data_IF_225436726089
#
_entry.id   IF_225436726089
#
_cell.length_a   1.000
_cell.length_b   1.000
_cell.length_c   1.000
_cell.angle_alpha   90.00
_cell.angle_beta   90.00
_cell.angle_gamma   90.00
#
_symmetry.space_group_name_H-M   'P 1'
#
loop_
_entity.id
_entity.type
_entity.pdbx_description
1 polymer ?
#
# COMPACT_ATOMS: atom_id res chain seq x y z
N UNK A 1 11.33 15.77 -3.11
CA UNK A 1 11.25 14.56 -4.27
C UNK A 1 11.30 13.41 -3.37
N UNK A 2 12.44 13.07 -2.64
CA UNK A 2 12.89 12.35 -1.80
C UNK A 2 11.68 11.64 -1.11
N UNK A 3 10.80 12.64 -0.49
CA UNK A 3 9.66 12.22 0.73
C UNK A 3 8.80 11.00 -0.33
N UNK A 4 8.61 11.81 -1.92
CA UNK A 4 7.60 11.11 -2.63
C UNK A 4 8.09 9.43 -3.16
N UNK A 5 9.74 9.74 -3.26
CA UNK A 5 10.05 7.95 -3.50
C UNK A 5 9.76 7.09 -2.41
N UNK A 6 9.55 7.54 -0.99
CA UNK A 6 8.75 6.83 0.36
C UNK A 6 7.21 6.13 0.50
N UNK A 7 7.11 7.05 -0.24
CA UNK A 7 5.33 6.92 -0.39
C UNK A 7 5.23 6.09 -1.73
N UNK A 8 5.79 6.27 -2.74
CA UNK A 8 5.78 5.30 -3.44
C UNK A 8 6.21 3.66 -3.23
N UNK A 9 7.48 3.64 -2.54
CA UNK A 9 7.79 2.39 -1.91
C UNK A 9 6.92 1.90 -0.86
N UNK A 10 6.20 2.55 -0.22
CA UNK A 10 5.01 2.08 0.72
C UNK A 10 3.84 1.33 -0.08
N UNK A 11 3.49 2.35 -0.80
CA UNK A 11 2.15 2.02 -1.82
C UNK A 11 2.61 0.72 -2.86
N UNK A 12 3.78 0.42 -2.79
CA UNK A 12 4.35 -0.73 -3.61
C UNK A 12 4.35 -1.84 -2.84
N UNK A 13 5.24 -1.77 -1.65
CA UNK A 13 4.81 -3.01 -0.70
C UNK A 13 3.39 -3.45 0.29
N UNK A 14 2.75 -1.93 0.03
CA UNK A 14 1.27 -2.33 0.31
C UNK A 14 0.83 -3.25 -0.55
N UNK A 15 0.78 -2.42 -1.96
CA UNK A 15 0.06 -3.73 -3.02
C UNK A 15 0.71 -5.08 -3.09
N UNK A 16 2.14 -5.07 -2.77
CA UNK A 16 2.70 -6.60 -2.45
C UNK A 16 2.30 -7.45 -1.84
N UNK A 17 2.00 -6.94 -0.32
CA UNK A 17 1.61 -7.79 0.57
C UNK A 17 0.51 -8.21 0.73
N UNK A 18 -0.74 -7.12 0.78
CA UNK A 18 -1.67 -7.73 0.00
C UNK A 18 -2.28 -8.33 -1.03
N UNK A 19 -1.85 -8.04 -2.47
CA UNK A 19 -1.84 -9.21 -3.67
C UNK A 19 -1.29 -10.31 -3.25
N UNK A 20 -0.41 -10.94 -1.92
CA UNK A 20 -0.11 -11.80 -1.57
C UNK A 20 -0.59 -12.73 -0.80
N UNK A 21 -1.73 -11.78 -0.19
CA UNK A 21 -2.62 -12.33 1.22
C UNK A 21 -3.69 -12.73 0.10
N UNK A 22 -4.30 -11.98 -0.84
CA UNK A 22 -5.63 -12.33 -1.79
C UNK A 22 -4.78 -13.89 -2.70
N UNK A 23 -3.32 -14.10 -3.22
CA UNK A 23 -2.98 -14.88 -3.54
C UNK A 23 -2.87 -16.73 -2.79
N UNK A 24 -2.87 -16.29 -1.83
CA UNK A 24 -3.20 -17.27 -0.38
C UNK A 24 -3.98 -17.61 -0.26
N UNK A 25 -5.17 -16.48 0.26
CA UNK A 25 -6.68 -16.89 0.52
C UNK A 25 -7.28 -18.02 -0.69
N UNK A 26 -6.74 -16.92 -1.64
CA UNK A 26 -7.84 -18.07 -3.04
C UNK A 26 -7.23 -19.11 -3.29
N UNK A 27 -6.01 -19.60 -3.30
CA UNK A 27 -5.47 -20.93 -3.26
C UNK A 27 -6.32 -21.81 -2.36
N UNK A 28 -6.35 -21.14 -1.35
CA UNK A 28 -7.12 -22.20 -0.23
C UNK A 28 -8.85 -22.79 -0.68
N UNK A 29 -9.14 -21.06 -0.79
CA UNK A 29 -10.81 -21.31 -1.34
C UNK A 29 -10.93 -22.50 -2.24
N UNK A 30 -10.11 -22.66 -3.19
CA UNK A 30 -10.44 -23.78 -4.35
C UNK A 30 -10.16 -25.19 -3.75
N UNK A 31 -9.67 -25.67 -2.55
CA UNK A 31 -9.38 -26.85 -1.86
C UNK A 31 -10.72 -27.06 -1.31
N UNK A 32 -11.52 -25.93 -0.62
CA UNK A 32 -12.59 -26.04 0.95
C UNK A 32 -13.56 -26.57 -0.34
N UNK A 33 -13.68 -26.27 -2.15
CA UNK A 33 -15.32 -26.50 -1.96
C UNK A 33 -15.48 -27.30 -3.08
N UNK A 34 -15.01 -28.55 -2.05
CA UNK A 34 -16.00 -29.74 -2.53
C UNK A 34 -17.15 -30.06 -1.70
N UNK A 35 -18.20 -29.10 -0.60
CA UNK A 35 -18.95 -29.64 -0.48
C UNK A 35 -20.50 -29.13 -1.00
N UNK A 36 -21.39 -30.05 -0.46
CA UNK A 36 -22.12 -29.29 -1.30
C UNK A 36 -23.66 -28.99 -0.35
N UNK A 37 -23.39 -27.43 0.00
CA UNK A 37 -24.73 -27.26 0.84
C UNK A 37 -25.04 -25.60 0.71
N UNK A 38 -25.87 -25.08 0.49
CA UNK A 38 -26.27 -24.01 0.28
C UNK A 38 -25.93 -22.80 -0.23
N UNK A 39 -25.95 -22.51 -1.42
CA UNK A 39 -24.94 -21.77 -2.74
C UNK A 39 -25.44 -20.05 -1.73
N UNK A 40 -26.65 -19.94 -1.30
CA UNK A 40 -26.24 -18.62 -0.39
C UNK A 40 -25.81 -17.76 0.55
N UNK A 41 -25.91 -19.63 1.71
CA UNK A 41 -24.89 -19.24 2.96
C UNK A 41 -23.28 -19.10 2.59
N UNK A 42 -22.97 -19.71 1.98
CA UNK A 42 -21.50 -20.25 1.15
C UNK A 42 -20.97 -19.12 0.60
N UNK A 43 -21.92 -18.08 0.35
CA UNK A 43 -20.92 -16.75 -1.04
C UNK A 43 -20.42 -15.52 0.27
N UNK A 44 -22.00 -16.30 1.08
CA UNK A 44 -21.69 -14.77 2.45
C UNK A 44 -20.45 -15.00 3.45
N UNK A 45 -20.34 -16.59 3.59
CA UNK A 45 -19.55 -16.99 4.82
C UNK A 45 -18.03 -16.93 3.56
N UNK A 46 -17.63 -16.98 2.35
CA UNK A 46 -16.33 -17.03 1.71
C UNK A 46 -16.22 -15.12 1.63
N UNK A 47 -17.32 -14.66 1.22
CA UNK A 47 -17.15 -12.93 1.37
C UNK A 47 -16.80 -12.19 3.14
N UNK A 48 -17.08 -12.64 3.43
CA UNK A 48 -17.16 -12.04 5.14
C UNK A 48 -15.70 -12.09 5.79
N UNK A 49 -14.34 -12.74 5.01
CA UNK A 49 -13.29 -12.89 5.56
C UNK A 49 -12.34 -11.49 4.60
N UNK A 50 -12.96 -11.27 4.11
CA UNK A 50 -12.54 -10.36 2.48
C UNK A 50 -12.67 -9.09 3.22
N UNK A 51 -14.31 -8.58 3.64
CA UNK A 51 -15.32 -7.60 3.98
C UNK A 51 -14.22 -7.34 5.30
N UNK A 52 -14.15 -7.81 6.39
CA UNK A 52 -13.34 -8.04 7.37
C UNK A 52 -11.98 -7.12 7.34
N UNK A 53 -11.23 -7.67 6.82
CA UNK A 53 -9.60 -7.53 6.11
C UNK A 53 -10.34 -6.24 5.59
N UNK A 54 -11.02 -5.58 4.83
CA UNK A 54 -11.67 -4.35 4.29
C UNK A 54 -11.57 -3.57 5.38
N UNK A 55 -12.32 -3.46 5.93
CA UNK A 55 -12.91 -2.78 7.35
C UNK A 55 -11.67 -2.74 8.12
N UNK A 56 -10.86 -3.63 8.38
CA UNK A 56 -9.94 -3.62 9.32
C UNK A 56 -8.32 -2.46 8.63
N UNK A 57 -8.54 -2.35 7.59
CA UNK A 57 -7.48 -1.76 6.87
C UNK A 57 -7.93 -0.33 7.10
N UNK A 58 -9.17 -0.14 6.61
CA UNK A 58 -9.51 1.04 6.49
C UNK A 58 -9.43 2.08 7.93
N UNK A 59 -9.92 0.91 9.30
CA UNK A 59 -9.98 1.56 9.92
C UNK A 59 -8.51 1.74 10.16
N UNK A 60 -7.40 1.12 10.38
CA UNK A 60 -5.98 1.04 10.96
C UNK A 60 -5.57 2.51 10.03
N UNK A 61 -5.55 2.95 8.89
CA UNK A 61 -5.44 3.86 7.90
C UNK A 61 -5.91 5.15 8.68
N UNK A 62 -7.91 4.84 8.59
CA UNK A 62 -8.24 6.36 8.72
C UNK A 62 -8.62 6.78 10.20
N UNK A 63 -8.69 5.94 11.38
CA UNK A 63 -9.32 6.59 12.79
C UNK A 63 -8.63 7.68 12.89
N UNK A 64 -6.90 7.12 13.37
CA UNK A 64 -6.34 8.27 13.91
C UNK A 64 -6.19 9.34 12.93
N UNK A 65 -6.68 9.60 11.54
CA UNK A 65 -7.01 10.44 11.28
C UNK A 65 -8.26 11.86 11.27
N UNK A 66 -8.94 11.13 11.27
CA UNK A 66 -10.79 11.17 11.53
C UNK A 66 -10.64 11.94 12.65
N UNK A 67 -9.90 11.08 13.96
CA UNK A 67 -9.99 11.71 15.22
C UNK A 67 -9.22 12.98 15.41
N UNK A 68 -8.37 13.10 14.81
CA UNK A 68 -7.00 14.38 14.36
C UNK A 68 -8.37 15.76 14.53
N UNK A 69 -8.97 15.12 13.24
CA UNK A 69 -9.41 15.90 11.91
C UNK A 69 -10.57 16.44 12.94
N UNK A 70 -11.24 16.15 13.85
CA UNK A 70 -12.20 16.14 14.78
C UNK A 70 -11.87 17.46 15.71
N UNK A 71 -10.57 16.97 16.51
CA UNK A 71 -9.95 17.34 17.55
C UNK A 71 -9.48 18.77 17.06
N UNK A 72 -8.98 18.68 15.92
CA UNK A 72 -8.24 20.08 15.67
C UNK A 72 -9.65 20.96 14.51
N UNK A 73 -10.54 20.35 14.45
CA UNK A 73 -11.56 21.12 13.53
C UNK A 73 -10.83 21.20 12.06
N UNK A 74 -10.38 20.73 11.89
CA UNK A 74 -9.58 20.35 10.37
C UNK A 74 -9.85 19.27 9.19
N UNK A 75 -10.10 19.98 8.12
CA UNK A 75 -10.51 19.37 6.85
C UNK A 75 -9.85 17.60 6.57
N UNK A 76 -10.87 16.82 6.42
CA UNK A 76 -9.63 15.03 6.20
C UNK A 76 -8.63 15.47 5.09
N UNK A 77 -8.89 15.99 4.07
CA UNK A 77 -7.71 16.45 3.16
C UNK A 77 -6.52 17.02 3.62
N UNK A 78 -6.61 17.60 4.87
CA UNK A 78 -5.35 18.15 5.09
C UNK A 78 -3.99 17.30 5.73
N UNK A 79 -4.75 16.05 6.25
CA UNK A 79 -3.75 14.60 5.96
C UNK A 79 -3.96 14.03 4.90
N UNK A 80 -3.77 14.54 3.57
CA UNK A 80 -3.35 13.92 2.39
C UNK A 80 -3.56 12.64 2.16
N UNK A 81 -2.20 12.10 2.70
CA UNK A 81 -1.97 11.04 2.84
C UNK A 81 -2.23 9.84 2.96
N UNK A 82 -3.52 10.17 3.98
CA UNK A 82 -4.45 8.82 4.30
C UNK A 82 -5.55 8.78 3.27
N UNK A 83 -6.19 9.57 2.85
CA UNK A 83 -7.18 9.77 1.71
C UNK A 83 -6.14 8.58 0.59
N UNK A 84 -5.26 8.96 -0.13
CA UNK A 84 -4.33 8.61 -0.67
C UNK A 84 -4.19 7.09 -0.49
N UNK A 85 -3.75 6.74 0.59
CA UNK A 85 -3.45 5.27 0.75
C UNK A 85 -4.94 4.30 1.02
N UNK A 86 -5.96 4.96 1.56
CA UNK A 86 -7.46 4.54 1.65
C UNK A 86 -8.07 4.07 -0.02
N UNK A 87 -7.98 5.06 -0.90
CA UNK A 87 -8.22 5.08 -2.10
C UNK A 87 -7.31 4.22 -3.21
N UNK A 88 -6.38 4.12 -2.89
CA UNK A 88 -5.31 2.73 -3.27
C UNK A 88 -5.71 1.36 -3.26
N UNK A 89 -5.81 1.58 -1.86
CA UNK A 89 -6.09 0.17 -0.85
C UNK A 89 -7.28 -0.29 -1.52
N UNK A 90 -8.62 0.69 -1.74
CA UNK A 90 -9.28 0.10 -1.92
C UNK A 90 -9.60 -0.41 -3.25
N UNK A 91 -8.91 0.45 -4.36
CA UNK A 91 -8.96 0.25 -5.83
C UNK A 91 -8.04 -1.45 -5.70
N UNK A 92 -7.19 -1.31 -5.28
CA UNK A 92 -6.48 -2.96 -4.84
C UNK A 92 -7.22 -3.95 -4.84
N UNK A 93 -8.35 -3.80 -3.78
CA UNK A 93 -9.18 -4.75 -3.29
C UNK A 93 -10.32 -5.16 -4.13
N UNK A 94 -10.52 -4.04 -5.30
CA UNK A 94 -11.54 -4.43 -6.24
C UNK A 94 -10.92 -5.15 -7.45
N UNK A 95 -9.73 -4.45 -7.86
CA UNK A 95 -8.72 -5.12 -8.78
C UNK A 95 -8.55 -6.82 -8.31
N UNK A 96 -8.08 -7.14 -7.36
CA UNK A 96 -7.83 -8.30 -7.02
C UNK A 96 -8.98 -8.96 -6.81
N UNK A 97 -9.93 -8.51 -6.30
CA UNK A 97 -11.47 -9.60 -6.17
C UNK A 97 -11.74 -9.38 -7.55
N UNK A 98 -12.04 -9.16 -8.46
CA UNK A 98 -11.98 -9.27 -9.91
C UNK A 98 -11.06 -10.30 -10.69
N UNK A 99 -10.13 -9.54 -10.32
CA UNK A 99 -8.87 -10.91 -11.02
C UNK A 99 -9.13 -11.75 -10.51
N UNK A 100 -9.45 -12.46 -9.57
CA UNK A 100 -9.92 -13.85 -9.13
C UNK A 100 -10.89 -14.60 -9.54
N UNK A 101 -11.93 -14.03 -9.43
CA UNK A 101 -13.27 -14.04 -10.11
C UNK A 101 -13.19 -14.60 -11.20
N UNK A 102 -12.38 -13.70 -12.53
CA UNK A 102 -12.23 -13.52 -13.62
C UNK A 102 -11.74 -14.02 -14.88
N UNK A 103 -10.11 -14.01 -13.92
CA UNK A 103 -8.88 -15.07 -14.77
C UNK A 103 -8.38 -16.12 -13.81
N UNK A 104 -8.59 -16.16 -12.98
CA UNK A 104 -8.09 -17.32 -12.06
C UNK A 104 -9.27 -18.43 -12.09
N UNK A 105 -10.88 -18.41 -12.32
CA UNK A 105 -11.56 -19.21 -12.40
C UNK A 105 -11.17 -20.82 -12.96
N UNK A 106 -11.22 -21.47 -11.67
CA UNK A 106 -10.70 -23.13 -12.01
C UNK A 106 -10.51 -23.71 -13.75
N UNK A 107 -9.46 -23.56 -14.06
CA UNK A 107 -9.30 -24.03 -15.70
C UNK A 107 -7.72 -24.14 -15.69
N UNK A 108 -6.71 -24.87 -14.64
CA UNK A 108 -5.68 -25.19 -14.93
C UNK A 108 -5.37 -26.43 -14.29
N UNK A 109 -6.16 -27.55 -13.54
CA UNK A 109 -5.80 -28.47 -12.85
C UNK A 109 -5.57 -29.92 -13.56
N UNK A 110 -5.71 -30.37 -15.28
CA UNK A 110 -5.83 -31.12 -15.98
C UNK A 110 -4.74 -30.84 -17.44
N UNK A 111 -3.69 -31.38 -16.90
CA UNK A 111 -2.99 -31.72 -18.20
C UNK A 111 -1.41 -31.89 -17.73
N UNK A 112 -0.66 -32.65 -17.81
CA UNK A 112 0.71 -32.75 -17.07
C UNK A 112 1.78 -32.52 -18.31
N UNK A 113 1.56 -31.50 -19.38
CA UNK A 113 2.09 -30.99 -20.25
C UNK A 113 2.89 -29.64 -20.23
N UNK A 114 4.47 -28.97 -19.88
CA UNK A 114 4.91 -27.70 -20.13
C UNK A 114 4.58 -27.52 -21.79
N UNK A 115 3.17 -26.92 -21.97
CA UNK A 115 3.03 -26.61 -23.55
C UNK A 115 3.22 -25.23 -23.57
N UNK A 116 3.66 -24.87 -24.20
CA UNK A 116 3.67 -23.26 -25.14
C UNK A 116 2.12 -22.61 -25.03
N UNK A 117 1.17 -23.49 -25.06
CA UNK A 117 -0.01 -23.18 -24.87
C UNK A 117 -0.18 -22.66 -23.14
N UNK A 118 0.16 -22.92 -22.09
CA UNK A 118 0.09 -22.75 -21.04
C UNK A 118 0.69 -21.43 -20.95
N UNK A 119 2.11 -21.22 -21.12
CA UNK A 119 3.03 -19.79 -21.25
C UNK A 119 1.84 -18.62 -21.87
N UNK A 120 1.34 -19.44 -23.32
CA UNK A 120 0.53 -18.09 -23.79
C UNK A 120 -0.38 -17.66 -22.70
N UNK A 121 -1.42 -18.88 -22.66
CA UNK A 121 -2.61 -18.58 -21.42
C UNK A 121 -1.86 -17.84 -20.99
N UNK A 122 -0.96 -18.01 -20.03
CA UNK A 122 -0.55 -17.13 -18.98
C UNK A 122 -0.67 -15.68 -19.15
N UNK A 123 0.38 -15.01 -20.66
CA UNK A 123 0.73 -13.69 -21.36
C UNK A 123 -0.62 -13.30 -21.44
N UNK A 124 -1.47 -14.01 -21.93
CA UNK A 124 -2.69 -13.46 -22.11
C UNK A 124 -3.80 -13.27 -20.67
N UNK A 125 -3.70 -13.99 -19.91
CA UNK A 125 -3.94 -13.39 -18.39
C UNK A 125 -3.05 -12.39 -17.63
N UNK A 126 -2.22 -12.37 -18.01
CA UNK A 126 -1.54 -11.21 -17.14
C UNK A 126 -1.85 -9.83 -17.60
N UNK A 127 -1.64 -10.15 -19.37
CA UNK A 127 -1.89 -8.60 -20.05
C UNK A 127 -3.65 -8.33 -20.09
N UNK A 128 -4.44 -9.32 -19.54
CA UNK A 128 -5.54 -8.92 -19.54
C UNK A 128 -5.97 -8.18 -17.89
N UNK A 129 -5.37 -9.06 -17.15
CA UNK A 129 -5.01 -8.15 -15.82
C UNK A 129 -4.68 -6.79 -15.82
N UNK A 130 -2.92 -6.77 -16.48
CA UNK A 130 -2.66 -5.74 -16.80
C UNK A 130 -3.65 -4.40 -17.28
N UNK A 131 -4.29 -4.58 -18.54
CA UNK A 131 -5.14 -3.66 -18.36
C UNK A 131 -6.59 -3.80 -18.07
N UNK A 132 -7.20 -4.32 -17.30
CA UNK A 132 -8.01 -4.38 -16.15
C UNK A 132 -7.42 -3.49 -15.13
N UNK A 133 -6.35 -3.39 -15.00
CA UNK A 133 -5.64 -2.29 -13.81
C UNK A 133 -5.71 -0.66 -14.48
N UNK A 134 -4.63 -0.88 -15.67
CA UNK A 134 -4.41 0.27 -16.08
C UNK A 134 -5.27 0.88 -16.85
N UNK A 135 -6.40 0.40 -17.49
CA UNK A 135 -7.26 1.32 -18.32
C UNK A 135 -8.03 2.29 -17.33
N UNK A 136 -8.72 1.73 -16.22
CA UNK A 136 -9.26 2.53 -15.15
C UNK A 136 -8.81 3.63 -15.04
N UNK A 137 -7.21 3.19 -14.55
CA UNK A 137 -6.76 4.73 -14.28
C UNK A 137 -6.11 5.96 -15.07
N UNK A 138 -5.69 5.77 -16.81
CA UNK A 138 -5.65 5.61 -17.55
C UNK A 138 -6.71 6.92 -18.11
N UNK A 139 -8.05 5.61 -17.62
CA UNK A 139 -9.14 7.38 -18.12
C UNK A 139 -10.00 8.02 -16.91
N UNK A 140 -9.29 7.55 -15.84
CA UNK A 140 -9.38 8.76 -14.64
C UNK A 140 -8.79 10.22 -14.87
N UNK A 141 -7.34 9.61 -15.10
CA UNK A 141 -6.14 10.48 -15.51
C UNK A 141 -6.59 11.70 -16.55
N UNK A 142 -6.64 11.05 -17.61
CA UNK A 142 -7.24 12.18 -19.28
C UNK A 142 -8.26 12.53 -18.93
N UNK A 143 -9.40 11.87 -18.15
CA UNK A 143 -10.50 12.89 -18.04
C UNK A 143 -10.88 13.19 -16.99
N UNK A 144 -10.58 14.57 -16.55
CA UNK A 144 -10.86 15.22 -15.38
C UNK A 144 -12.27 15.18 -14.87
N UNK A 145 -13.03 15.38 -16.37
CA UNK A 145 -14.34 15.46 -15.80
C UNK A 145 -14.89 14.39 -15.06
N UNK A 146 -14.52 13.07 -15.49
CA UNK A 146 -14.55 11.86 -14.88
C UNK A 146 -14.64 12.13 -13.56
N UNK A 147 -13.27 12.26 -13.47
CA UNK A 147 -12.74 12.65 -11.94
C UNK A 147 -13.63 13.13 -11.30
N UNK A 148 -13.93 14.72 -11.31
CA UNK A 148 -14.48 15.41 -10.73
C UNK A 148 -16.34 14.97 -10.22
N UNK A 149 -17.08 14.34 -11.38
CA UNK A 149 -18.17 13.53 -10.89
C UNK A 149 -18.26 12.10 -9.62
N UNK A 150 -16.42 11.91 -9.88
CA UNK A 150 -16.50 10.81 -8.58
C UNK A 150 -16.18 11.13 -7.21
N UNK A 151 -15.15 12.15 -7.26
CA UNK A 151 -15.11 12.71 -5.92
C UNK A 151 -15.11 13.98 -5.31
N UNK A 152 -16.03 14.89 -6.60
CA UNK A 152 -16.80 15.84 -6.27
C UNK A 152 -18.22 16.21 -6.16
N UNK A 153 -18.50 14.88 -6.25
CA UNK A 153 -20.09 15.08 -6.17
C UNK A 153 -20.72 14.15 -4.90
N UNK A 154 -21.93 14.62 -4.40
CA UNK A 154 -22.05 14.53 -2.89
C UNK A 154 -22.53 12.16 -3.02
N UNK A 155 -21.85 11.99 -1.98
CA UNK A 155 -21.56 12.27 -0.70
C UNK A 155 -20.24 12.31 -0.53
N UNK A 156 -19.13 12.06 -1.14
CA UNK A 156 -17.83 12.25 -1.19
C UNK A 156 -17.06 13.84 -1.50
N UNK A 157 -17.99 14.49 -1.51
CA UNK A 157 -17.49 15.82 -2.08
C UNK A 157 -17.19 16.77 -0.44
N UNK A 158 -17.80 15.89 0.89
CA UNK A 158 -17.37 16.58 1.64
C UNK A 158 -16.16 16.14 2.46
N UNK A 159 -15.58 14.93 1.79
CA UNK A 159 -14.20 14.17 2.14
C UNK A 159 -13.26 14.78 1.49
N UNK A 160 -13.62 15.21 0.30
CA UNK A 160 -12.52 14.96 -0.79
C UNK A 160 -12.53 16.97 -1.64
N UNK A 161 -13.42 17.89 -0.79
CA UNK A 161 -13.16 19.27 -0.71
C UNK A 161 -11.92 19.99 -0.26
N UNK A 162 -10.97 20.45 -1.07
CA UNK A 162 -10.31 21.00 -0.93
C UNK A 162 -10.10 22.59 -0.78
N UNK A 163 -10.49 23.66 -0.03
CA UNK A 163 -10.69 24.78 -0.05
C UNK A 163 -9.46 25.81 0.08
N UNK A 164 -8.27 25.25 -0.40
CA UNK A 164 -7.14 25.75 -0.43
C UNK A 164 -7.31 27.66 -1.13
N UNK A 165 -7.19 28.44 -0.19
CA UNK A 165 -6.98 29.90 -0.44
C UNK A 165 -5.55 29.89 -0.50
N UNK A 166 -5.35 29.71 -1.36
CA UNK A 166 -3.62 29.82 -1.88
C UNK A 166 -3.45 31.08 -2.97
N UNK A 167 -3.10 32.05 -3.16
CA UNK A 167 -3.32 33.37 -4.45
C UNK A 167 -3.87 33.04 -5.03
N UNK A 168 -5.15 33.65 -4.51
CA UNK A 168 -6.50 34.96 -5.64
C UNK A 168 -6.61 33.60 -6.74
N UNK A 169 -6.36 32.33 -7.29
CA UNK A 169 -6.59 31.21 -8.37
C UNK A 169 -7.20 30.59 -7.77
N UNK A 170 -8.72 30.85 -8.00
CA UNK A 170 -9.96 29.36 -7.43
C UNK A 170 -9.36 28.68 -8.95
N UNK A 171 -8.89 27.52 -8.44
CA UNK A 171 -9.01 26.09 -8.91
C UNK A 171 -9.75 24.87 -7.98
N UNK A 172 -10.54 24.79 -8.04
CA UNK A 172 -11.30 23.72 -7.12
C UNK A 172 -10.80 22.43 -7.03
N UNK A 173 -10.56 22.11 -8.57
CA UNK A 173 -9.65 20.48 -9.04
C UNK A 173 -9.00 20.23 -9.21
N UNK A 174 -7.79 20.94 -8.86
CA UNK A 174 -6.18 20.98 -8.86
C UNK A 174 -5.48 19.88 -7.85
N UNK A 175 -5.59 20.23 -6.44
CA UNK A 175 -5.06 19.63 -5.41
C UNK A 175 -4.80 18.52 -5.56
N UNK A 176 -6.42 17.58 -5.73
CA UNK A 176 -6.45 16.55 -5.59
C UNK A 176 -6.10 15.48 -7.00
N UNK A 177 -6.30 15.89 -7.83
CA UNK A 177 -6.30 15.29 -8.43
C UNK A 177 -4.71 14.98 -9.46
N UNK A 178 -3.81 15.98 -8.77
CA UNK A 178 -2.56 16.09 -8.43
C UNK A 178 -1.87 15.21 -7.86
N UNK A 179 -2.15 15.29 -6.63
CA UNK A 179 -1.51 14.20 -5.76
C UNK A 179 -1.80 13.20 -5.75
N UNK A 180 -2.94 12.34 -6.45
CA UNK A 180 -3.42 11.06 -7.15
C UNK A 180 -2.89 10.59 -7.91
N UNK A 181 -2.25 11.41 -8.87
CA UNK A 181 -2.25 11.28 -10.36
C UNK A 181 -0.27 10.99 -10.45
N UNK A 182 0.45 11.26 -9.38
CA UNK A 182 1.98 11.25 -9.33
C UNK A 182 2.19 10.15 -8.74
N UNK A 183 1.34 9.21 -8.20
CA UNK A 183 1.56 7.84 -7.40
C UNK A 183 1.03 6.68 -8.38
N UNK A 184 0.27 7.00 -9.39
CA UNK A 184 -0.70 6.57 -10.10
C UNK A 184 -0.25 4.78 -10.97
N UNK A 185 1.16 4.66 -11.20
CA UNK A 185 1.26 3.31 -11.72
C UNK A 185 1.80 2.71 -10.12
N UNK A 186 2.19 3.60 -9.37
CA UNK A 186 3.21 2.47 -7.89
C UNK A 186 2.23 1.27 -7.63
N UNK A 187 0.92 1.67 -7.41
CA UNK A 187 0.44 0.57 -6.46
C UNK A 187 0.02 -0.76 -7.79
N UNK A 188 0.16 -0.31 -9.12
CA UNK A 188 -0.15 -1.74 -10.42
C UNK A 188 1.06 -1.76 -10.40
N UNK A 189 2.59 -1.67 -10.41
CA UNK A 189 3.39 -1.89 -10.29
C UNK A 189 3.69 -3.25 -8.83
N UNK A 190 3.91 -2.78 -8.06
CA UNK A 190 3.47 -3.76 -6.90
C UNK A 190 2.28 -5.05 -6.81
N UNK A 191 1.57 -4.90 -7.68
CA UNK A 191 0.44 -6.43 -8.05
C UNK A 191 0.96 -6.89 -8.92
N UNK A 192 1.76 -5.93 -10.16
CA UNK A 192 2.09 -7.17 -11.34
C UNK A 192 3.45 -8.04 -10.80
N UNK A 193 4.17 -7.49 -9.94
CA UNK A 193 5.91 -7.75 -9.51
C UNK A 193 5.02 -9.03 -8.53
N UNK A 194 3.69 -8.78 -7.87
CA UNK A 194 3.56 -9.94 -6.97
C UNK A 194 3.35 -11.47 -8.12
N UNK A 195 2.08 -11.02 -8.85
CA UNK A 195 1.66 -12.16 -9.73
C UNK A 195 2.82 -12.76 -10.75
N UNK A 196 3.81 -11.44 -10.86
CA UNK A 196 4.96 -12.25 -11.89
C UNK A 196 5.28 -13.26 -10.81
N UNK A 197 6.03 -12.88 -9.43
CA UNK A 197 6.58 -13.40 -8.63
C UNK A 197 6.22 -14.82 -8.27
N UNK A 198 4.38 -15.01 -7.93
CA UNK A 198 4.07 -16.12 -7.64
C UNK A 198 3.59 -17.05 -8.90
N UNK A 199 3.74 -16.64 -9.97
CA UNK A 199 4.12 -17.53 -11.26
C UNK A 199 5.35 -17.87 -11.55
N UNK A 200 5.97 -17.45 -11.29
CA UNK A 200 7.63 -18.15 -11.20
C UNK A 200 8.21 -18.56 -9.87
N UNK A 201 7.32 -18.46 -9.09
CA UNK A 201 7.35 -19.66 -7.90
C UNK A 201 7.22 -20.73 -8.62
N UNK A 202 5.55 -20.81 -9.13
CA UNK A 202 4.88 -22.17 -9.79
C UNK A 202 5.64 -22.63 -10.79
N UNK A 203 5.88 -22.18 -11.68
CA UNK A 203 6.83 -22.86 -12.82
C UNK A 203 8.12 -23.19 -12.55
N UNK A 204 9.08 -22.80 -11.49
CA UNK A 204 10.41 -23.53 -11.17
C UNK A 204 9.94 -23.83 -10.26
N UNK A 205 8.48 -24.62 -9.71
CA UNK A 205 8.11 -25.61 -8.45
C UNK A 205 7.85 -25.46 -7.46
N UNK A 206 7.04 -25.07 -6.77
CA UNK A 206 6.76 -25.09 -5.22
C UNK A 206 7.52 -25.28 -4.36
N UNK A 207 8.43 -26.54 -4.98
CA UNK A 207 9.88 -26.88 -3.82
C UNK A 207 10.90 -25.98 -3.47
N UNK A 208 11.07 -25.23 -4.71
CA UNK A 208 12.86 -24.59 -3.98
C UNK A 208 13.28 -23.73 -3.32
N UNK A 209 11.32 -22.63 -2.89
CA UNK A 209 11.72 -21.69 -2.20
C UNK A 209 11.23 -21.89 -0.06
N UNK A 210 10.31 -22.87 -0.18
CA UNK A 210 9.78 -22.91 1.52
C UNK A 210 10.74 -24.17 1.95
N UNK A 211 11.09 -25.03 0.83
CA UNK A 211 12.16 -25.80 1.18
C UNK A 211 13.71 -25.66 1.70
N UNK A 212 13.64 -24.57 1.20
CA UNK A 212 14.97 -23.59 1.31
C UNK A 212 14.64 -22.81 2.60
N UNK A 213 13.98 -22.74 3.42
CA UNK A 213 13.50 -21.79 4.52
C UNK A 213 12.66 -23.15 5.79
N UNK A 214 11.87 -24.24 5.16
CA UNK A 214 11.77 -24.85 6.57
C UNK A 214 12.63 -26.30 6.84
N UNK A 215 13.39 -26.98 5.41
CA UNK A 215 14.25 -27.92 5.76
C UNK A 215 15.78 -27.49 5.39
N UNK A 216 16.43 -26.91 6.43
CA UNK A 216 17.57 -26.61 7.06
C UNK A 216 18.26 -27.10 8.24
N UNK A 217 18.64 -28.83 8.02
CA UNK A 217 19.71 -29.42 8.13
C UNK A 217 20.44 -29.50 6.31
N UNK A 218 20.77 -28.52 6.32
CA UNK A 218 21.96 -28.55 5.29
C UNK A 218 22.02 -29.36 4.07
N UNK A 219 21.37 -29.34 3.17
CA UNK A 219 21.91 -30.19 2.28
C UNK A 219 23.29 -29.62 1.30
N UNK A 220 24.14 -30.88 1.14
CA UNK A 220 25.46 -30.41 0.70
C UNK A 220 24.86 -30.30 -0.69
N UNK A 221 24.75 -29.35 -1.20
CA UNK A 221 24.69 -29.15 -2.63
C UNK A 221 25.75 -28.88 -3.26
N UNK A 222 26.52 -29.59 -4.22
CA UNK A 222 27.75 -29.56 -4.56
C UNK A 222 28.36 -27.58 -4.83
N UNK A 223 29.72 -27.74 -3.70
CA UNK A 223 30.33 -26.61 -3.75
C UNK A 223 30.41 -25.42 -5.04
N UNK A 224 30.49 -26.23 -5.94
CA UNK A 224 30.50 -25.32 -7.28
C UNK A 224 29.33 -24.35 -7.84
N UNK A 225 27.99 -25.33 -7.12
CA UNK A 225 26.77 -24.42 -7.94
C UNK A 225 26.57 -23.11 -6.77
N UNK A 226 26.75 -23.73 -5.53
CA UNK A 226 27.06 -22.49 -4.51
C UNK A 226 27.76 -20.77 -4.94
N UNK A 227 29.02 -21.14 -5.24
CA UNK A 227 29.90 -20.25 -5.53
C UNK A 227 29.21 -19.36 -7.18
N UNK A 228 28.69 -19.87 -7.93
CA UNK A 228 28.40 -19.12 -9.26
C UNK A 228 27.13 -18.47 -8.80
N UNK A 229 26.14 -18.86 -8.06
CA UNK A 229 25.41 -17.84 -7.25
C UNK A 229 25.07 -16.58 -6.40
N UNK A 230 26.65 -17.38 -5.41
CA UNK A 230 27.32 -15.98 -4.82
C UNK A 230 27.50 -14.76 -5.66
N UNK A 231 28.71 -15.36 -6.82
CA UNK A 231 29.09 -13.64 -7.71
C UNK A 231 28.09 -13.12 -8.46
N UNK A 232 26.87 -13.97 -8.98
CA UNK A 232 25.36 -13.40 -9.29
C UNK A 232 24.76 -12.53 -8.53
N UNK A 233 24.57 -13.24 -7.05
CA UNK A 233 23.98 -12.20 -6.50
C UNK A 233 24.96 -11.12 -5.62
N UNK A 234 26.35 -11.24 -5.82
CA UNK A 234 27.33 -10.08 -5.32
C UNK A 234 27.15 -8.92 -6.64
N UNK A 235 27.23 -9.09 -7.87
CA UNK A 235 26.84 -8.24 -8.37
C UNK A 235 25.57 -8.17 -8.99
N UNK A 236 24.10 -8.51 -8.73
CA UNK A 236 23.07 -7.83 -8.46
C UNK A 236 23.18 -7.04 -7.21
N UNK A 237 23.42 -7.17 -6.53
CA UNK A 237 23.60 -6.28 -4.75
C UNK A 237 24.53 -5.01 -4.80
N UNK A 238 25.50 -5.22 -6.07
CA UNK A 238 26.52 -3.71 -6.53
C UNK A 238 25.73 -2.89 -7.68
N UNK A 239 25.29 -3.72 -8.29
CA UNK A 239 24.01 -3.11 -9.17
C UNK A 239 22.46 -2.38 -8.66
N UNK A 240 22.45 -2.90 -7.43
CA UNK A 240 21.40 -2.33 -7.34
C UNK A 240 21.67 -1.14 -5.78
N UNK A 241 22.68 -1.22 -5.63
CA UNK A 241 22.93 -0.39 -4.58
C UNK A 241 23.72 1.00 -5.71
N UNK A 242 24.46 0.89 -6.47
CA UNK A 242 25.03 1.96 -8.12
C UNK A 242 23.70 2.35 -8.54
N UNK A 243 22.46 1.95 -8.85
CA UNK A 243 21.32 2.41 -9.42
C UNK A 243 20.77 3.23 -7.62
N UNK A 244 20.85 2.56 -6.81
CA UNK A 244 19.92 3.21 -5.73
C UNK A 244 20.45 4.81 -5.28
N UNK A 245 21.77 4.32 -5.38
CA UNK A 245 22.78 5.60 -4.99
C UNK A 245 22.67 6.63 -6.05
N UNK A 246 22.62 6.39 -7.51
CA UNK A 246 22.85 7.29 -8.94
C UNK A 246 21.14 7.86 -8.71
N UNK A 247 20.28 7.11 -8.19
CA UNK A 247 18.79 7.67 -7.96
C UNK A 247 18.81 8.88 -6.77
N UNK A 248 19.90 8.68 -6.13
CA UNK A 248 19.26 9.47 -4.42
C UNK A 248 20.11 10.66 -5.37
N UNK A 249 21.49 10.58 -5.91
CA UNK A 249 22.09 11.76 -6.45
C UNK A 249 21.42 12.69 -7.81
N UNK A 250 20.63 12.05 -8.50
CA UNK A 250 19.96 12.69 -9.44
C UNK A 250 18.66 13.24 -8.63
N UNK A 251 18.06 12.31 -7.59
CA UNK A 251 16.32 13.14 -7.28
C UNK A 251 16.95 14.40 -6.47
N UNK A 252 18.08 14.43 -5.33
CA UNK A 252 19.08 15.53 -5.14
C UNK A 252 19.57 16.60 -5.82
N UNK A 253 19.79 16.43 -6.91
CA UNK A 253 20.54 17.12 -7.67
C UNK A 253 19.69 18.02 -8.83
N UNK A 254 18.55 16.92 -8.87
CA UNK A 254 17.24 17.87 -9.87
C UNK A 254 16.81 19.42 -9.57
N UNK A 255 17.34 20.22 -10.26
CA UNK A 255 16.89 21.18 -10.13
C UNK A 255 15.61 21.70 -10.16
N UNK A 256 15.17 21.03 -11.64
CA UNK A 256 13.52 21.38 -12.18
C UNK A 256 12.16 20.47 -11.93
N UNK A 257 11.95 20.96 -10.54
CA UNK A 257 10.86 20.39 -9.94
C UNK A 257 9.35 19.64 -10.68
N UNK A 258 9.19 20.50 -11.63
CA UNK A 258 8.34 20.14 -12.63
C UNK A 258 8.39 18.87 -13.29
N UNK A 259 9.45 18.90 -14.18
CA UNK A 259 9.38 17.76 -14.73
C UNK A 259 10.21 16.90 -14.12
N UNK A 260 10.89 16.84 -12.62
CA UNK A 260 10.91 15.45 -12.04
C UNK A 260 9.42 14.81 -11.10
N UNK A 261 8.51 16.17 -11.42
CA UNK A 261 7.14 15.79 -10.99
C UNK A 261 6.10 14.65 -11.67
N UNK A 262 6.30 15.10 -13.31
CA UNK A 262 5.92 14.28 -14.25
C UNK A 262 6.57 13.22 -14.62
N UNK A 263 7.88 12.94 -14.37
CA UNK A 263 8.56 12.08 -14.19
C UNK A 263 8.42 11.21 -13.67
N UNK A 264 7.53 11.09 -12.27
CA UNK A 264 8.13 10.22 -10.77
C UNK A 264 7.29 9.29 -11.16
N UNK A 265 5.87 9.15 -11.52
CA UNK A 265 5.22 7.95 -11.30
C UNK A 265 5.61 7.10 -12.59
N UNK A 266 6.47 7.28 -13.61
CA UNK A 266 7.38 6.17 -14.71
C UNK A 266 8.55 5.67 -13.88
N UNK A 267 9.54 6.57 -13.10
CA UNK A 267 10.81 6.46 -12.87
C UNK A 267 10.63 5.99 -11.32
N UNK A 268 9.79 6.07 -10.83
CA UNK A 268 10.18 5.56 -8.76
C UNK A 268 9.78 3.99 -9.04
N UNK A 269 9.71 3.06 -9.83
CA UNK A 269 9.92 1.99 -9.54
C UNK A 269 11.07 1.74 -10.48
N UNK A 270 12.20 1.95 -10.74
CA UNK A 270 13.47 1.49 -10.54
C UNK A 270 14.27 1.57 -9.33
N UNK A 271 14.74 3.11 -8.35
CA UNK A 271 14.78 2.76 -6.95
C UNK A 271 14.17 1.55 -6.41
N UNK A 272 13.05 1.65 -6.23
CA UNK A 272 12.13 0.48 -5.96
C UNK A 272 12.76 -1.06 -5.87
N UNK A 273 12.80 -1.53 -7.10
CA UNK A 273 13.66 -2.86 -7.60
C UNK A 273 14.94 -2.72 -6.95
N UNK A 274 15.63 -1.78 -7.36
CA UNK A 274 17.01 -1.99 -7.05
C UNK A 274 17.17 -2.38 -5.60
N UNK A 275 16.39 -1.61 -5.28
CA UNK A 275 16.86 -1.62 -3.48
C UNK A 275 16.34 -3.00 -3.01
N UNK A 276 15.00 -3.90 -3.73
CA UNK A 276 14.69 -4.86 -3.32
C UNK A 276 15.96 -6.17 -3.63
N UNK A 277 16.26 -5.73 -5.11
CA UNK A 277 17.07 -6.24 -5.40
C UNK A 277 18.55 -6.71 -4.42
N UNK A 278 18.90 -5.74 -4.51
CA UNK A 278 20.18 -5.37 -3.04
C UNK A 278 19.59 -5.81 -1.90
N UNK A 279 18.73 -5.88 -1.79
CA UNK A 279 18.33 -6.63 -0.14
C UNK A 279 17.85 -8.27 -0.35
N UNK A 280 17.31 -8.48 -1.09
CA UNK A 280 17.50 -9.48 -1.07
C UNK A 280 18.18 -10.89 -1.88
N UNK A 281 18.93 -10.41 -2.66
CA UNK A 281 20.11 -11.11 -3.23
C UNK A 281 21.24 -11.68 -2.29
N UNK A 282 22.02 -11.16 -1.60
CA UNK A 282 22.70 -12.21 -0.52
C UNK A 282 22.36 -12.34 0.69
N UNK A 283 22.10 -13.55 1.17
CA UNK A 283 22.36 -13.94 2.56
C UNK A 283 22.44 -12.92 3.78
N UNK A 284 23.75 -12.78 4.35
CA UNK A 284 24.19 -11.96 5.45
C UNK A 284 22.82 -10.74 5.14
N UNK A 285 22.93 -9.72 3.76
CA UNK A 285 22.04 -8.60 3.58
C UNK A 285 20.26 -9.30 4.02
N UNK A 286 19.71 -10.04 3.30
CA UNK A 286 18.20 -10.27 3.43
C UNK A 286 18.30 -10.88 4.93
N UNK A 287 18.99 -11.41 5.66
CA UNK A 287 18.99 -11.83 7.03
C UNK A 287 18.98 -11.02 8.41
N UNK A 288 20.08 -10.36 8.03
CA UNK A 288 19.99 -8.96 9.35
C UNK A 288 18.98 -7.64 8.85
N UNK A 289 18.22 -7.12 9.68
CA UNK A 289 17.92 -5.82 9.76
C UNK A 289 17.60 -5.16 10.94
N UNK A 290 17.47 -3.66 11.45
CA UNK A 290 17.67 -3.07 12.04
C UNK A 290 16.29 -3.15 12.90
N UNK A 291 16.14 -3.79 14.05
CA UNK A 291 15.13 -4.02 14.81
C UNK A 291 14.49 -2.75 15.49
N UNK A 292 15.26 -1.49 15.45
CA UNK A 292 14.38 -0.26 15.73
C UNK A 292 13.88 0.44 14.53
N UNK A 293 14.33 0.61 12.90
CA UNK A 293 13.83 1.11 11.71
C UNK A 293 12.47 -0.10 11.51
N UNK A 294 12.55 -1.02 11.31
CA UNK A 294 11.46 -2.01 11.80
C UNK A 294 10.22 -1.56 12.60
N UNK A 295 10.77 -1.27 14.05
CA UNK A 295 9.68 -0.93 14.83
C UNK A 295 9.09 0.57 14.57
N UNK A 296 10.08 1.60 13.62
CA UNK A 296 9.83 2.77 13.24
C UNK A 296 8.54 2.68 12.17
N UNK A 297 8.83 1.35 11.26
CA UNK A 297 7.79 0.94 10.31
C UNK A 297 6.48 0.93 10.40
N UNK A 298 6.66 0.36 11.95
CA UNK A 298 4.88 -0.45 12.39
C UNK A 298 4.06 0.99 13.07
N UNK A 299 4.94 2.01 13.23
CA UNK A 299 4.11 2.86 14.05
C UNK A 299 4.22 4.13 12.66
N UNK A 300 4.19 3.67 11.41
CA UNK A 300 5.00 4.91 10.12
C UNK A 300 3.93 5.63 9.98
N UNK A 301 2.64 5.03 10.00
CA UNK A 301 1.07 6.20 9.96
C UNK A 301 1.49 7.27 11.08
N UNK A 302 1.45 6.33 12.45
CA UNK A 302 1.31 7.61 13.33
C UNK A 302 2.52 8.46 13.47
N UNK A 303 3.68 8.04 13.35
CA UNK A 303 4.92 9.02 13.08
C UNK A 303 4.63 10.40 11.78
N UNK A 304 3.19 9.34 10.73
CA UNK A 304 3.22 10.74 9.57
C UNK A 304 2.12 12.05 9.89
N UNK A 305 1.56 11.37 10.61
CA UNK A 305 0.46 12.26 11.42
C UNK A 305 0.87 12.81 12.20
N UNK A 306 1.42 12.33 13.24
CA UNK A 306 2.06 13.34 14.61
C UNK A 306 2.97 14.39 14.02
N UNK A 307 4.00 14.50 12.95
CA UNK A 307 4.91 15.42 13.14
C UNK A 307 4.37 16.64 12.84
N UNK A 308 2.91 16.30 12.29
CA UNK A 308 2.62 17.84 11.64
C UNK A 308 1.84 18.79 12.83
N UNK A 309 2.14 18.24 14.07
CA UNK A 309 1.40 18.44 15.27
C UNK A 309 2.77 18.91 16.30
N UNK A 310 3.68 17.64 16.27
CA UNK A 310 4.59 17.94 17.19
C UNK A 310 6.25 18.34 16.65
N UNK A 311 6.36 18.15 15.24
CA UNK A 311 7.46 18.37 14.54
C UNK A 311 7.27 19.75 13.68
N UNK A 312 6.13 19.97 13.14
CA UNK A 312 5.45 21.65 12.50
C UNK A 312 4.88 22.27 13.89
N UNK A 313 4.98 23.57 13.15
CA UNK A 313 4.08 24.05 14.14
C UNK A 313 3.62 25.46 12.55
N UNK A 314 2.67 26.32 13.21
CA UNK A 314 2.01 27.08 12.31
C UNK A 314 1.26 26.45 10.47
N UNK A 315 0.71 25.04 10.84
CA UNK A 315 -0.26 24.35 9.70
C UNK A 315 0.89 24.02 8.54
N UNK A 316 2.36 23.70 9.61
CA UNK A 316 3.05 23.12 8.55
C UNK A 316 4.54 23.97 7.79
N UNK A 317 3.77 25.59 8.31
CA UNK A 317 5.01 26.67 8.09
C UNK A 317 6.20 26.94 8.94
N UNK A 318 6.27 26.52 9.70
CA UNK A 318 6.63 26.47 10.74
C UNK A 318 7.53 24.93 11.45
N UNK A 319 8.46 25.28 12.05
CA UNK A 319 9.33 23.63 13.17
C UNK A 319 8.94 24.66 14.71
N UNK A 320 8.16 23.24 15.27
CA UNK A 320 8.59 23.61 16.63
C UNK A 320 9.98 23.86 17.45
N UNK A 321 9.96 25.05 18.11
CA UNK A 321 11.17 25.24 19.00
C UNK A 321 11.05 25.70 20.03
N UNK A 322 11.40 24.40 21.22
CA UNK A 322 10.65 25.04 22.59
C UNK A 322 11.89 24.92 23.52
N UNK A 323 13.47 24.71 23.08
CA UNK A 323 14.87 25.07 23.67
C UNK A 323 15.19 26.12 22.90
N UNK A 324 15.68 27.30 23.37
CA UNK A 324 15.93 28.46 22.78
C UNK A 324 17.69 28.37 22.76
N UNK A 325 18.52 28.73 21.66
CA UNK A 325 19.88 28.35 21.77
C UNK A 325 20.28 27.59 21.57
N UNK A 326 19.51 26.21 21.55
CA UNK A 326 20.02 24.57 21.83
C UNK A 326 19.58 23.78 20.48
N UNK A 327 19.54 23.84 19.26
CA UNK A 327 19.04 23.31 18.32
C UNK A 327 19.45 21.65 17.88
N UNK A 328 20.20 21.39 18.42
CA UNK A 328 20.50 19.79 18.28
C UNK A 328 19.23 19.37 19.57
N UNK A 329 19.53 19.92 20.83
CA UNK A 329 18.97 19.27 22.19
C UNK A 329 17.28 19.58 21.40
N UNK A 330 16.55 20.34 21.03
CA UNK A 330 15.72 20.86 20.71
C UNK A 330 14.90 19.46 19.61
N UNK A 331 15.44 19.04 18.72
CA UNK A 331 15.83 18.47 17.63
C UNK A 331 15.56 17.05 18.82
N UNK A 332 16.84 16.71 19.44
CA UNK A 332 16.41 15.44 19.92
C UNK A 332 15.07 15.37 20.69
N UNK A 333 15.10 16.20 21.89
CA UNK A 333 13.82 16.35 22.46
C UNK A 333 12.23 16.40 21.66
N UNK A 334 12.44 16.91 20.55
CA UNK A 334 11.27 16.87 20.05
C UNK A 334 10.86 15.55 18.89
N UNK A 335 12.08 14.92 18.85
CA UNK A 335 11.77 13.84 18.23
C UNK A 335 11.71 12.63 19.03
N UNK A 336 12.10 12.81 20.48
CA UNK A 336 11.75 11.96 21.32
C UNK A 336 10.21 11.92 21.55
N UNK A 337 9.82 13.20 21.48
CA UNK A 337 8.49 13.22 22.10
C UNK A 337 7.44 12.60 20.95
N UNK A 338 7.93 13.14 19.91
CA UNK A 338 6.81 12.41 18.46
C UNK A 338 7.04 11.06 18.37
N UNK A 339 8.05 10.10 18.68
CA UNK A 339 8.13 8.89 18.52
C UNK A 339 7.19 8.44 20.11
N UNK A 340 7.26 9.00 21.50
CA UNK A 340 6.43 8.10 22.21
C UNK A 340 5.13 8.68 21.96
N UNK A 341 4.65 9.70 21.49
CA UNK A 341 3.31 9.34 20.86
C UNK A 341 2.67 9.01 19.94
N UNK A 342 3.77 8.61 18.95
CA UNK A 342 2.95 7.37 17.78
C UNK A 342 2.87 6.04 18.25
N UNK A 343 3.90 6.23 19.19
CA UNK A 343 3.40 4.50 19.80
C UNK A 343 2.41 4.79 20.89
N UNK A 344 2.63 5.47 21.75
CA UNK A 344 0.78 5.32 22.42
C UNK A 344 -0.26 5.58 21.68
N UNK A 345 -0.15 6.15 20.34
CA UNK A 345 -1.26 6.45 19.75
C UNK A 345 -1.58 4.99 18.66
N UNK A 346 0.17 4.44 18.42
CA UNK A 346 -0.08 2.89 17.69
C UNK A 346 -0.82 1.77 18.28
N UNK A 347 -0.45 1.88 19.90
CA UNK A 347 -1.04 1.10 20.87
C UNK A 347 -2.48 1.38 21.14
N UNK A 348 -3.03 1.97 21.57
CA UNK A 348 -4.64 2.73 21.96
C UNK A 348 -5.37 2.36 20.70
N UNK A 349 -4.81 2.44 18.97
CA UNK A 349 -5.43 2.58 17.81
C UNK A 349 -5.71 1.10 18.06
N UNK A 350 -4.88 0.79 17.88
CA UNK A 350 -5.00 -1.52 17.96
C UNK A 350 -6.34 -2.03 18.69
N UNK A 351 -5.80 -1.53 20.32
CA UNK A 351 -6.71 -2.02 21.35
C UNK A 351 -8.17 -1.66 21.05
N UNK A 352 -8.94 -0.36 20.66
CA UNK A 352 -10.18 -0.05 19.62
C UNK A 352 -10.04 -0.80 18.68
N UNK A 353 -9.31 -1.48 18.00
CA UNK A 353 -9.51 -1.90 16.70
C UNK A 353 -10.51 -3.14 16.85
N UNK A 354 -10.58 -4.14 18.01
CA UNK A 354 -11.59 -5.27 18.33
C UNK A 354 -12.94 -4.96 18.56
N UNK A 355 -12.95 -3.37 19.57
CA UNK A 355 -14.56 -2.90 19.68
C UNK A 355 -15.05 -2.13 18.48
N UNK A 356 -14.65 -1.32 17.69
CA UNK A 356 -14.79 -0.60 16.44
C UNK A 356 -15.44 -1.85 15.02
N UNK A 357 -14.30 -3.02 14.87
CA UNK A 357 -14.12 -3.14 13.73
C UNK A 357 -15.39 -4.83 14.03
N UNK A 358 -16.42 -5.16 13.69
CA UNK A 358 -17.21 -5.85 13.47
C UNK A 358 -16.48 -7.82 12.95
N UNK A 359 -16.79 -8.47 13.91
CA UNK A 359 -16.58 -9.79 14.31
C UNK A 359 -17.31 -10.47 13.40
N UNK A 360 -18.56 -10.45 13.12
CA UNK A 360 -19.31 -10.95 12.17
C UNK A 360 -20.66 -9.61 11.40
N UNK A 361 -20.90 -10.63 10.83
CA UNK A 361 -22.05 -9.86 9.24
C UNK A 361 -23.30 -9.09 9.96
N UNK A 362 -23.61 -9.56 10.91
CA UNK A 362 -25.05 -9.12 11.64
C UNK A 362 -24.23 -7.96 12.43
N UNK A 363 -23.59 -8.15 13.28
CA UNK A 363 -22.59 -6.54 14.01
C UNK A 363 -22.88 -5.56 12.82
N UNK A 364 -22.06 -5.50 11.90
CA UNK A 364 -21.77 -4.70 11.09
C UNK A 364 -22.71 -3.84 10.60
N UNK A 365 -23.84 -4.96 10.45
CA UNK A 365 -25.52 -4.46 9.85
C UNK A 365 -25.72 -3.16 11.07
N UNK A 366 -25.73 -4.03 12.77
CA UNK A 366 -26.26 -3.44 13.56
C UNK A 366 -25.58 -2.23 13.81
N UNK A 367 -24.11 -2.18 13.70
CA UNK A 367 -22.96 -1.31 13.83
C UNK A 367 -23.31 0.25 12.97
N UNK A 368 -23.72 -0.02 11.46
CA UNK A 368 -23.95 0.73 10.11
C UNK A 368 -25.46 1.32 10.74
N UNK A 369 -26.25 0.51 10.97
CA UNK A 369 -27.50 1.21 11.43
C UNK A 369 -27.26 1.94 12.24
N UNK A 370 -26.56 2.02 13.63
CA UNK A 370 -26.95 2.80 14.65
C UNK A 370 -25.59 3.96 13.78
N UNK A 371 -24.60 3.92 13.10
CA UNK A 371 -24.02 5.00 12.46
C UNK A 371 -25.01 5.95 11.62
N UNK A 372 -25.86 4.84 11.17
CA UNK A 372 -26.59 5.90 9.90
C UNK A 372 -27.64 6.30 10.76
N UNK A 373 -27.89 6.02 11.82
CA UNK A 373 -29.19 6.96 12.78
C UNK A 373 -28.23 8.01 13.44
N UNK A 374 -27.00 7.45 13.93
CA UNK A 374 -26.72 9.00 14.71
C UNK A 374 -26.52 10.42 13.39
N UNK A 375 -26.08 9.94 12.23
CA UNK A 375 -25.64 10.86 11.33
C UNK A 375 -27.25 11.59 10.92
N UNK A 376 -28.06 10.96 10.60
CA UNK A 376 -29.31 11.14 10.52
C UNK A 376 -29.53 12.37 11.53
N UNK A 377 -29.93 11.94 12.90
CA UNK A 377 -29.87 12.71 14.29
C UNK A 377 -28.95 14.04 14.17
N UNK A 378 -27.87 14.09 13.55
CA UNK A 378 -26.51 14.83 13.65
C UNK A 378 -27.54 15.75 12.26
N UNK A 379 -27.91 15.60 10.89
CA UNK A 379 -28.39 16.61 9.95
C UNK A 379 -29.50 17.41 10.18
N UNK A 380 -30.36 16.31 10.97
CA UNK A 380 -31.62 17.16 11.66
C UNK A 380 -31.77 18.26 12.70
N UNK A 381 -30.03 18.38 13.47
CA UNK A 381 -30.25 19.05 14.44
C UNK A 381 -29.14 20.14 14.14
N UNK A 382 -28.50 20.01 12.57
CA UNK A 382 -27.43 21.10 12.44
C UNK A 382 -28.19 21.42 11.11
#
# INVERSE_FOLDING_TARGET
MSVRYLVSAYLFLSAFGHTCYFWRKNSQADVESQDDTNLDFKCITKIWPLVRRYLEVMYRMNLFAVVLCFMMNQKYMFYYFVPLISFWFTYLFVAMSLFFQILMRKSDVGGSDIDSAKLCRFVVKLVVFALLILAPIELLHRMPSVFSKIFFTAPLRGIFTIYETWDHKKSLQEPWLFRWSVDRYTLVFGMLFTVCLKWCQQCLGTNVLPNALANTPRPQATSHKHSTWNYVAAGITILGLTVTVAVAISVYGCRDKISAILLHPYVCIIPILAYMSMRNALLPVRTRYSAFFAWCGDISLELYLVQFHVWMSNNSYGILYLVPNFPLVNFALISATLLCVSHEVHYLTAKLQRYIVPDSPAELLFKGLLIWLLYLFLIVHI
#
